data_IF_292824012872
#
_entry.id   IF_292824012872
#
_cell.length_a   1.000
_cell.length_b   1.000
_cell.length_c   1.000
_cell.angle_alpha   90.00
_cell.angle_beta   90.00
_cell.angle_gamma   90.00
#
_symmetry.space_group_name_H-M   'P 1'
#
loop_
_entity.id
_entity.type
_entity.pdbx_description
1 polymer ?
#
# COMPACT_ATOMS: atom_id res chain seq x y z
N UNK A 1 -29.76 53.11 4.46
CA UNK A 1 -29.42 52.20 4.05
C UNK A 1 -30.15 51.12 5.56
N UNK A 2 -31.50 50.65 5.24
CA UNK A 2 -31.74 49.98 6.49
C UNK A 2 -31.91 48.58 6.26
N UNK A 3 -31.47 47.50 6.73
CA UNK A 3 -30.87 46.08 7.17
C UNK A 3 -32.42 45.94 7.26
N UNK A 4 -32.56 45.10 6.49
CA UNK A 4 -33.84 44.63 6.83
C UNK A 4 -34.10 43.30 7.06
N UNK A 5 -34.93 43.30 8.77
CA UNK A 5 -35.39 42.34 9.43
C UNK A 5 -36.07 40.88 8.95
N UNK A 6 -34.73 40.31 8.99
CA UNK A 6 -35.27 38.86 8.39
C UNK A 6 -36.02 38.31 9.62
N UNK A 7 -37.48 37.82 9.52
CA UNK A 7 -38.22 37.28 10.26
C UNK A 7 -37.54 36.19 11.15
N UNK A 8 -37.89 35.80 12.12
CA UNK A 8 -37.31 34.27 12.81
C UNK A 8 -38.00 33.43 12.05
N UNK A 9 -39.10 33.18 11.53
CA UNK A 9 -39.68 32.09 11.37
C UNK A 9 -38.48 32.44 9.71
N UNK A 10 -38.41 32.96 8.61
CA UNK A 10 -37.58 32.98 7.96
C UNK A 10 -36.47 32.52 7.99
N UNK A 11 -35.79 32.96 8.97
CA UNK A 11 -34.41 32.32 9.00
C UNK A 11 -34.33 31.15 9.70
N UNK A 12 -35.51 30.48 10.13
CA UNK A 12 -35.18 29.00 10.64
C UNK A 12 -36.07 28.16 9.50
N UNK A 13 -36.81 29.29 8.75
CA UNK A 13 -36.60 28.02 7.29
C UNK A 13 -35.91 27.82 6.74
N UNK A 14 -35.11 29.04 6.62
CA UNK A 14 -34.04 28.82 5.82
C UNK A 14 -32.97 27.85 6.33
N UNK A 15 -32.98 28.02 8.15
CA UNK A 15 -31.90 26.92 8.44
C UNK A 15 -32.43 25.60 8.43
N UNK A 16 -33.61 25.03 8.14
CA UNK A 16 -34.21 23.77 8.02
C UNK A 16 -33.72 23.40 6.58
N UNK A 17 -33.83 24.41 5.82
CA UNK A 17 -33.86 23.99 4.27
C UNK A 17 -32.31 23.69 4.09
N UNK A 18 -31.36 24.78 4.72
CA UNK A 18 -29.81 24.10 4.48
C UNK A 18 -29.20 22.77 4.87
N UNK A 19 -30.17 22.82 6.46
CA UNK A 19 -29.62 21.61 7.01
C UNK A 19 -30.18 20.42 6.34
N UNK A 20 -31.37 20.48 5.81
CA UNK A 20 -31.78 19.13 4.74
C UNK A 20 -30.76 18.97 3.24
N UNK A 21 -30.42 20.12 2.98
CA UNK A 21 -29.29 20.27 1.73
C UNK A 21 -28.00 19.74 1.87
N UNK A 22 -27.92 20.02 3.26
CA UNK A 22 -26.31 18.71 3.68
C UNK A 22 -26.18 17.73 3.88
N UNK A 23 -27.29 17.18 4.17
CA UNK A 23 -27.44 15.90 4.74
C UNK A 23 -27.45 14.62 3.54
N UNK A 24 -27.57 14.89 2.47
CA UNK A 24 -27.72 14.10 1.20
C UNK A 24 -26.53 13.58 0.87
N UNK A 25 -25.17 13.31 1.50
CA UNK A 25 -24.22 12.70 1.23
C UNK A 25 -24.90 11.11 1.55
N UNK A 26 -24.65 10.26 0.46
CA UNK A 26 -25.14 9.03 0.27
C UNK A 26 -24.42 8.51 1.25
N UNK A 27 -25.03 7.64 2.47
CA UNK A 27 -24.18 7.12 3.69
C UNK A 27 -23.62 6.23 3.27
N UNK A 28 -22.62 5.30 3.39
CA UNK A 28 -22.49 4.09 2.65
C UNK A 28 -22.73 2.85 3.24
N UNK A 29 -23.78 2.43 3.19
CA UNK A 29 -23.90 0.98 3.59
C UNK A 29 -23.41 0.13 3.67
N UNK A 30 -22.33 -0.16 4.97
CA UNK A 30 -21.39 -0.95 5.36
C UNK A 30 -21.68 -2.49 4.80
N UNK A 31 -22.35 -2.78 5.20
CA UNK A 31 -23.13 -4.38 5.37
C UNK A 31 -23.44 -4.62 3.91
N UNK A 32 -24.19 -3.34 2.90
CA UNK A 32 -24.63 -3.86 1.47
C UNK A 32 -23.01 -4.27 0.93
N UNK A 33 -22.21 -3.21 0.98
CA UNK A 33 -20.56 -3.08 0.82
C UNK A 33 -19.95 -4.36 0.93
N UNK A 34 -20.12 -5.17 2.67
CA UNK A 34 -19.47 -5.76 2.77
C UNK A 34 -19.84 -7.46 1.67
N UNK A 35 -21.64 -7.30 1.61
CA UNK A 35 -21.69 -8.78 0.94
C UNK A 35 -21.48 -8.54 -0.48
N UNK A 36 -21.52 -7.28 -0.75
CA UNK A 36 -21.06 -6.69 -2.35
C UNK A 36 -19.56 -7.14 -2.71
N UNK A 37 -18.69 -6.81 -1.77
CA UNK A 37 -17.38 -7.36 -2.22
C UNK A 37 -16.95 -8.62 -2.09
N UNK A 38 -18.04 -9.52 -1.34
CA UNK A 38 -18.10 -11.30 -0.69
C UNK A 38 -18.35 -11.86 -2.27
N UNK A 39 -19.22 -11.23 -2.09
CA UNK A 39 -20.07 -12.04 -3.92
C UNK A 39 -19.76 -12.16 -4.77
N UNK A 40 -19.17 -10.78 -5.20
CA UNK A 40 -18.56 -10.34 -6.53
C UNK A 40 -16.93 -10.81 -6.56
N UNK A 41 -16.12 -9.82 -5.73
CA UNK A 41 -14.45 -9.97 -5.27
C UNK A 41 -13.98 -11.04 -5.22
N UNK A 42 -14.51 -11.41 -3.98
CA UNK A 42 -14.46 -12.82 -3.27
C UNK A 42 -14.26 -14.13 -4.10
N UNK A 43 -15.34 -14.06 -4.59
CA UNK A 43 -16.03 -14.89 -5.35
C UNK A 43 -15.06 -15.20 -6.75
N UNK A 44 -14.74 -14.53 -7.22
CA UNK A 44 -13.61 -14.23 -8.70
C UNK A 44 -12.23 -14.71 -7.78
N UNK A 45 -11.85 -14.13 -7.17
CA UNK A 45 -10.69 -14.21 -6.21
C UNK A 45 -10.40 -15.77 -5.82
N UNK A 46 -11.57 -16.16 -5.01
CA UNK A 46 -11.67 -17.65 -4.76
C UNK A 46 -10.97 -18.49 -5.78
N UNK A 47 -11.96 -18.18 -7.17
CA UNK A 47 -12.05 -19.22 -8.47
C UNK A 47 -10.67 -18.75 -8.94
N UNK A 48 -9.67 -17.77 -9.05
CA UNK A 48 -8.47 -17.52 -9.82
C UNK A 48 -7.38 -18.31 -8.74
N UNK A 49 -7.76 -18.29 -7.35
CA UNK A 49 -6.51 -19.15 -6.47
C UNK A 49 -6.88 -20.33 -6.61
N UNK A 50 -7.58 -21.25 -6.74
CA UNK A 50 -8.33 -22.40 -6.76
C UNK A 50 -7.77 -22.71 -8.42
N UNK A 51 -7.21 -21.95 -9.54
CA UNK A 51 -6.92 -22.49 -10.60
C UNK A 51 -5.13 -22.31 -10.25
N UNK A 52 -4.70 -22.15 -8.57
CA UNK A 52 -3.57 -21.99 -9.14
C UNK A 52 -2.92 -23.27 -7.89
N UNK A 53 -1.93 -23.73 -8.17
CA UNK A 53 -0.67 -24.82 -6.92
C UNK A 53 -0.97 -24.34 -6.31
N UNK A 54 -1.41 -24.59 -4.78
CA UNK A 54 -1.39 -24.15 -3.30
C UNK A 54 0.39 -23.60 -2.78
N UNK A 55 1.34 -24.25 -3.59
CA UNK A 55 2.97 -23.89 -3.69
C UNK A 55 3.29 -22.72 -4.07
N UNK A 56 2.06 -22.03 -4.77
CA UNK A 56 2.58 -21.02 -5.55
C UNK A 56 1.97 -19.83 -4.72
N UNK A 57 1.20 -20.01 -3.90
CA UNK A 57 0.31 -18.92 -3.23
C UNK A 57 1.04 -18.03 -2.15
N UNK A 58 2.75 -18.44 -2.02
CA UNK A 58 3.51 -17.37 -1.41
C UNK A 58 4.33 -16.98 -2.35
N UNK A 59 4.31 -17.22 -3.65
CA UNK A 59 5.65 -16.46 -4.76
C UNK A 59 4.45 -15.23 -4.99
N UNK A 60 4.39 -13.84 -4.80
CA UNK A 60 4.49 -12.59 -5.52
C UNK A 60 4.29 -12.53 -6.56
N UNK A 61 5.20 -13.17 -7.47
CA UNK A 61 4.99 -12.69 -8.90
C UNK A 61 3.75 -13.55 -9.72
N UNK A 62 3.56 -15.02 -9.20
CA UNK A 62 2.38 -15.53 -9.57
C UNK A 62 1.21 -15.11 -9.08
N UNK A 63 0.66 -14.60 -8.56
CA UNK A 63 -0.13 -13.80 -7.27
C UNK A 63 -0.58 -12.38 -7.62
N UNK A 64 0.66 -11.90 -8.06
CA UNK A 64 0.32 -10.48 -8.30
C UNK A 64 -0.81 -9.51 -8.80
N UNK A 65 -1.01 -10.44 -10.29
CA UNK A 65 -2.25 -9.95 -10.71
C UNK A 65 -3.81 -10.45 -10.41
N UNK A 66 -3.65 -11.52 -9.79
CA UNK A 66 -4.95 -11.76 -8.97
C UNK A 66 -5.39 -11.11 -8.19
N UNK A 67 -4.12 -11.11 -7.24
CA UNK A 67 -4.47 -9.47 -6.36
C UNK A 67 -4.56 -8.15 -6.60
N UNK A 68 -3.81 -8.16 -7.52
CA UNK A 68 -4.28 -6.35 -8.05
C UNK A 68 -5.59 -6.66 -8.57
N UNK A 69 -6.21 -7.38 -8.94
CA UNK A 69 -7.76 -7.63 -9.83
C UNK A 69 -8.69 -7.24 -8.28
N UNK A 70 -8.13 -8.15 -7.31
CA UNK A 70 -9.11 -8.23 -6.22
C UNK A 70 -9.26 -7.03 -5.65
N UNK A 71 -8.15 -5.82 -5.67
CA UNK A 71 -8.00 -4.62 -4.90
C UNK A 71 -8.44 -3.97 -5.55
N UNK A 72 -8.52 -3.95 -7.12
CA UNK A 72 -9.34 -3.07 -7.97
C UNK A 72 -10.53 -2.99 -8.15
N UNK A 73 -11.17 -4.59 -7.68
CA UNK A 73 -12.80 -4.55 -7.87
C UNK A 73 -13.20 -4.15 -6.80
N UNK A 74 -12.54 -4.23 -5.00
CA UNK A 74 -13.27 -3.84 -3.57
C UNK A 74 -13.09 -2.23 -4.11
N UNK A 75 -12.28 -1.56 -4.89
CA UNK A 75 -11.84 -0.26 -4.68
C UNK A 75 -12.79 0.48 -5.96
N UNK A 76 -13.56 -0.51 -6.97
CA UNK A 76 -14.51 0.02 -7.98
C UNK A 76 -16.00 -0.41 -7.04
N UNK A 77 -15.83 -1.68 -6.48
CA UNK A 77 -17.46 -1.48 -5.41
C UNK A 77 -17.74 -0.83 -4.52
N UNK A 78 -16.50 -0.01 -3.87
CA UNK A 78 -16.56 0.90 -3.03
C UNK A 78 -16.82 2.67 -3.94
N UNK A 79 -16.40 2.55 -5.03
CA UNK A 79 -16.70 3.89 -5.51
C UNK A 79 -18.32 4.34 -6.19
N UNK A 80 -18.79 2.69 -6.10
CA UNK A 80 -20.07 2.76 -7.20
C UNK A 80 -21.02 2.39 -5.68
N UNK A 81 -20.95 2.74 -4.59
CA UNK A 81 -21.67 2.30 -3.14
C UNK A 81 -21.16 3.83 -2.18
N UNK A 82 -20.42 4.25 -2.82
CA UNK A 82 -20.57 6.05 -2.25
C UNK A 82 -19.40 5.59 -1.30
N UNK A 83 -18.67 5.10 -1.00
CA UNK A 83 -17.36 4.47 0.02
C UNK A 83 -16.31 4.93 -0.06
N UNK A 84 -15.73 5.40 0.96
CA UNK A 84 -14.55 5.37 1.24
C UNK A 84 -13.49 4.44 0.97
N UNK A 85 -12.41 4.71 0.31
CA UNK A 85 -11.38 3.47 0.24
C UNK A 85 -10.13 4.20 0.54
N UNK A 86 -9.19 3.23 1.01
CA UNK A 86 -9.44 1.76 2.55
C UNK A 86 -10.38 2.42 3.62
N UNK A 87 -11.19 1.26 4.24
CA UNK A 87 -11.91 1.33 5.19
C UNK A 87 -12.01 0.40 6.16
N UNK A 88 -12.41 0.27 7.34
CA UNK A 88 -12.44 -0.82 7.79
C UNK A 88 -13.26 -2.02 7.62
N UNK A 89 -14.01 -2.08 7.16
CA UNK A 89 -14.71 -3.77 5.91
C UNK A 89 -13.68 -3.70 4.92
N UNK A 90 -12.79 -3.16 4.48
CA UNK A 90 -11.94 -3.67 3.44
C UNK A 90 -10.71 -4.06 4.02
N UNK A 91 -10.25 -3.60 5.57
CA UNK A 91 -9.60 -3.64 5.93
C UNK A 91 -9.57 -5.39 6.88
N UNK A 92 -11.05 -5.57 7.17
CA UNK A 92 -11.37 -6.84 7.37
C UNK A 92 -11.24 -7.77 6.66
N UNK A 93 -11.47 -7.29 5.63
CA UNK A 93 -11.32 -8.57 4.19
C UNK A 93 -10.29 -8.55 4.11
N UNK A 94 -9.77 -8.00 3.61
CA UNK A 94 -8.00 -8.66 3.82
C UNK A 94 -7.36 -9.03 4.22
N UNK A 95 -7.67 -8.98 5.60
CA UNK A 95 -6.84 -9.35 6.89
C UNK A 95 -7.45 -11.19 6.76
N UNK A 96 -8.94 -11.25 6.60
CA UNK A 96 -9.54 -12.40 6.02
C UNK A 96 -8.87 -13.51 4.97
N UNK A 97 -8.70 -12.48 3.94
CA UNK A 97 -8.00 -13.10 2.92
C UNK A 97 -6.70 -13.94 2.94
N UNK A 98 -6.04 -12.74 3.45
CA UNK A 98 -4.31 -12.97 4.11
C UNK A 98 -4.50 -14.47 5.51
N UNK A 99 -4.77 -14.59 6.70
CA UNK A 99 -5.38 -16.00 7.30
C UNK A 99 -5.58 -16.95 6.35
N UNK A 100 -6.39 -16.60 5.26
CA UNK A 100 -7.19 -17.58 4.83
C UNK A 100 -5.80 -18.79 3.79
N UNK A 101 -5.21 -17.62 2.91
CA UNK A 101 -4.84 -18.28 1.48
C UNK A 101 -2.99 -18.05 2.25
N UNK A 102 -2.66 -16.87 2.69
CA UNK A 102 -1.48 -16.10 2.74
C UNK A 102 -0.64 -17.15 4.37
N UNK A 103 -1.34 -17.60 5.27
CA UNK A 103 -0.94 -17.61 6.56
C UNK A 103 0.47 -18.47 6.75
N UNK A 104 0.82 -19.76 6.17
CA UNK A 104 1.87 -20.17 6.11
C UNK A 104 2.62 -19.05 4.97
N UNK A 105 2.98 -17.94 4.50
CA UNK A 105 3.41 -17.54 3.40
C UNK A 105 4.65 -16.75 4.28
N UNK A 106 5.85 -16.75 4.42
CA UNK A 106 7.07 -16.11 4.88
C UNK A 106 6.98 -14.71 3.99
N UNK A 107 7.36 -13.83 5.01
CA UNK A 107 7.29 -11.75 4.81
C UNK A 107 8.99 -11.82 3.82
N UNK A 108 9.14 -12.85 3.38
CA UNK A 108 10.56 -12.42 2.83
C UNK A 108 10.61 -12.29 1.34
N UNK A 109 11.31 -11.34 0.89
CA UNK A 109 11.35 -11.10 0.05
C UNK A 109 10.19 -9.32 -0.47
N UNK A 110 9.40 -9.10 -0.11
CA UNK A 110 8.73 -7.80 0.00
C UNK A 110 9.26 -6.49 0.78
N UNK A 111 9.46 -6.64 1.66
CA UNK A 111 10.36 -5.88 2.05
C UNK A 111 12.05 -5.59 1.85
N UNK A 112 11.91 -4.27 1.26
CA UNK A 112 13.29 -3.89 1.06
C UNK A 112 13.62 -3.19 2.18
N UNK A 113 15.06 -4.28 2.92
CA UNK A 113 15.49 -4.01 3.90
C UNK A 113 16.94 -4.24 3.43
N UNK A 114 18.10 -3.48 4.08
CA UNK A 114 19.20 -3.79 3.72
C UNK A 114 19.55 -5.14 4.32
N UNK A 115 20.64 -5.87 3.27
CA UNK A 115 21.29 -6.89 3.58
C UNK A 115 21.66 -6.87 5.51
N UNK A 116 22.02 -8.28 6.21
CA UNK A 116 22.37 -8.34 7.31
C UNK A 116 23.74 -7.70 7.24
N UNK A 117 24.13 -7.09 8.25
CA UNK A 117 25.71 -6.42 8.66
C UNK A 117 26.43 -7.23 8.10
N UNK A 118 26.59 -8.50 8.76
CA UNK A 118 27.62 -9.73 7.99
C UNK A 118 28.01 -9.52 6.67
N UNK A 119 26.93 -9.31 5.80
CA UNK A 119 27.31 -9.18 4.48
C UNK A 119 27.61 -8.02 3.95
N UNK A 120 26.79 -7.15 4.36
CA UNK A 120 26.64 -5.29 4.09
C UNK A 120 28.56 -4.90 4.62
N UNK A 121 28.87 -5.56 5.63
CA UNK A 121 29.87 -4.82 6.56
C UNK A 121 31.42 -5.10 5.73
N UNK A 122 31.49 -6.00 4.73
CA UNK A 122 32.44 -6.86 3.57
C UNK A 122 32.60 -5.87 2.52
N UNK A 123 31.37 -5.65 1.72
CA UNK A 123 31.09 -5.09 0.96
C UNK A 123 31.23 -3.25 0.59
N UNK A 124 31.43 -2.89 2.01
CA UNK A 124 32.11 -1.68 2.35
C UNK A 124 33.20 -1.45 2.43
N UNK A 125 33.93 -2.67 3.63
CA UNK A 125 35.32 -2.23 4.04
C UNK A 125 36.10 -2.53 2.79
N UNK A 126 35.74 -3.87 2.17
CA UNK A 126 36.53 -4.31 0.95
C UNK A 126 37.16 -3.39 -0.36
N UNK A 127 36.07 -2.49 -0.72
CA UNK A 127 36.51 -1.03 -1.79
C UNK A 127 37.31 -0.43 -0.58
N UNK A 128 37.37 0.08 0.20
CA UNK A 128 37.76 0.99 0.97
C UNK A 128 39.24 0.77 1.68
N UNK A 129 39.54 -0.81 1.87
CA UNK A 129 40.74 -0.85 2.11
C UNK A 129 41.62 -1.02 0.89
N UNK A 130 41.24 -1.54 -0.58
CA UNK A 130 41.40 -1.05 -2.05
C UNK A 130 41.84 -0.23 -2.04
N UNK A 131 40.97 1.19 -2.07
CA UNK A 131 41.36 2.74 -2.28
C UNK A 131 42.27 3.20 -1.29
N UNK A 132 42.57 2.66 -0.31
CA UNK A 132 44.01 2.80 0.56
C UNK A 132 44.77 2.69 0.21
N UNK A 133 44.97 0.87 -0.23
CA UNK A 133 46.55 0.53 -0.82
C UNK A 133 46.64 0.88 -1.82
N UNK A 134 45.84 1.16 -2.88
CA UNK A 134 46.23 1.57 -4.02
C UNK A 134 46.64 3.05 -4.11
N UNK A 135 46.31 4.15 -3.07
CA UNK A 135 46.76 5.49 -2.45
C UNK A 135 47.91 5.19 -2.34
N UNK A 136 47.88 4.59 -1.02
CA UNK A 136 49.68 4.05 -0.61
C UNK A 136 50.77 3.97 -1.15
N UNK A 137 50.09 2.73 -2.53
CA UNK A 137 51.34 2.40 -3.42
C UNK A 137 51.46 2.97 -4.75
N UNK A 138 50.67 4.08 -4.93
CA UNK A 138 50.74 5.47 -5.96
C UNK A 138 51.99 6.53 -5.06
N UNK A 139 51.14 7.04 -4.02
CA UNK A 139 52.09 7.42 -3.19
C UNK A 139 53.50 7.06 -3.12
N UNK A 140 53.56 6.18 -2.86
CA UNK A 140 55.03 5.03 -2.39
C UNK A 140 56.11 5.12 -4.01
N UNK A 141 54.98 4.72 -5.06
CA UNK A 141 56.04 4.82 -6.28
C UNK A 141 56.40 6.12 -6.88
N UNK A 142 55.43 6.57 -6.83
CA UNK A 142 55.89 8.49 -6.98
C UNK A 142 56.94 9.12 -5.80
N UNK A 143 56.99 9.03 -4.56
CA UNK A 143 58.21 9.33 -4.04
C UNK A 143 59.81 8.42 -4.43
N UNK A 144 59.32 7.20 -5.03
CA UNK A 144 61.00 6.65 -5.17
C UNK A 144 61.20 6.95 -5.96
N UNK A 145 60.44 7.38 -7.29
CA UNK A 145 60.98 8.04 -8.67
C UNK A 145 61.58 9.29 -8.29
N UNK A 146 61.16 10.10 -7.88
CA UNK A 146 61.34 11.36 -7.39
C UNK A 146 63.17 11.14 -6.91
N UNK A 147 63.23 10.55 -5.98
CA UNK A 147 64.14 9.86 -4.96
C UNK A 147 65.51 9.63 -5.72
N UNK A 148 65.00 9.01 -7.28
CA UNK A 148 65.97 8.48 -8.30
C UNK A 148 66.38 9.09 -9.63
N UNK A 149 65.74 9.88 -9.71
CA UNK A 149 66.22 11.43 -10.45
C UNK A 149 66.55 12.45 -10.28
#
# INVERSE_FOLDING_TARGET
MAVGSVSPVTAWCVLLVTGQILASASACNKGVFEKTINDFCLATFTHDMGGLDRGLWCSWPDIMETYEGLTNCTYQAAQRMDCYWPNHVVDHFFMQIHRTYFHDCALNGRLVRDPPVGILAPFITVPVLITLLMTALVVWRSKRTEGVL
#
